data_IF_702858865875
#
_entry.id   IF_702858865875
#
_cell.length_a   1.000
_cell.length_b   1.000
_cell.length_c   1.000
_cell.angle_alpha   90.00
_cell.angle_beta   90.00
_cell.angle_gamma   90.00
#
_symmetry.space_group_name_H-M   'P 1'
#
loop_
_entity.id
_entity.type
_entity.pdbx_description
1 polymer ?
#
# COMPACT_ATOMS: atom_id res chain seq x y z
N UNK A 1 11.56 -23.46 -16.32
CA UNK A 1 12.80 -23.38 -15.39
C UNK A 1 13.52 -24.17 -15.24
N UNK A 2 14.76 -24.33 -15.73
CA UNK A 2 15.31 -25.61 -15.09
C UNK A 2 16.03 -25.32 -13.63
N UNK A 3 16.21 -26.63 -12.94
CA UNK A 3 16.11 -26.43 -11.44
C UNK A 3 17.91 -26.35 -11.36
N UNK A 4 18.47 -25.11 -11.17
CA UNK A 4 19.61 -25.38 -10.75
C UNK A 4 20.16 -26.26 -9.26
N UNK A 5 20.79 -27.40 -9.50
CA UNK A 5 21.57 -27.96 -9.23
C UNK A 5 22.82 -27.20 -7.81
N UNK A 6 22.42 -26.89 -6.66
CA UNK A 6 23.12 -25.92 -6.07
C UNK A 6 23.86 -26.85 -4.69
N UNK A 7 23.90 -28.18 -4.81
CA UNK A 7 24.57 -28.94 -3.81
C UNK A 7 25.67 -28.87 -3.74
N UNK A 8 26.50 -28.82 -4.61
CA UNK A 8 28.12 -28.90 -5.01
C UNK A 8 28.29 -27.14 -4.69
N UNK A 9 27.88 -25.89 -4.46
CA UNK A 9 27.78 -24.69 -4.60
C UNK A 9 28.46 -24.39 -3.42
N UNK A 10 30.27 -24.19 -3.51
CA UNK A 10 30.42 -23.38 -2.32
C UNK A 10 30.37 -22.46 -2.09
N UNK A 11 30.10 -21.46 -3.21
CA UNK A 11 30.22 -19.99 -2.81
C UNK A 11 29.23 -19.33 -3.98
N UNK A 12 28.32 -18.38 -3.55
CA UNK A 12 27.27 -17.20 -4.07
C UNK A 12 27.57 -15.90 -4.27
N UNK A 13 28.25 -15.74 -5.33
CA UNK A 13 28.25 -14.26 -5.50
C UNK A 13 27.02 -13.77 -6.41
N UNK A 14 26.51 -12.65 -4.95
CA UNK A 14 25.26 -11.64 -5.20
C UNK A 14 26.28 -10.38 -5.77
N UNK A 15 25.33 -10.39 -7.21
CA UNK A 15 25.94 -9.13 -8.10
C UNK A 15 24.76 -7.97 -8.07
N UNK A 16 25.54 -6.28 -7.55
CA UNK A 16 24.58 -5.54 -7.44
C UNK A 16 23.93 -5.03 -8.75
N UNK A 17 22.56 -4.96 -9.07
CA UNK A 17 21.93 -4.36 -10.46
C UNK A 17 21.42 -3.01 -10.19
N UNK A 18 21.80 -2.73 -9.01
CA UNK A 18 20.81 -1.41 -8.74
C UNK A 18 21.48 -0.40 -9.94
N UNK A 19 20.25 0.82 -9.90
CA UNK A 19 20.96 1.90 -11.28
C UNK A 19 21.94 2.51 -11.44
N UNK A 20 22.59 2.66 -10.16
CA UNK A 20 24.05 3.20 -9.91
C UNK A 20 24.67 2.42 -10.14
N UNK A 21 25.03 1.00 -9.80
CA UNK A 21 25.72 0.42 -10.02
C UNK A 21 25.78 -0.37 -11.77
N UNK A 22 24.85 -0.47 -12.42
CA UNK A 22 24.66 -0.39 -14.10
C UNK A 22 25.44 0.11 -14.71
N UNK A 23 25.19 1.69 -14.08
CA UNK A 23 25.32 3.35 -14.94
C UNK A 23 27.22 3.28 -14.57
N UNK A 24 27.98 2.25 -13.96
CA UNK A 24 29.27 2.06 -13.54
C UNK A 24 29.84 0.89 -14.11
N UNK A 25 29.35 -0.14 -14.95
CA UNK A 25 29.69 -1.24 -15.43
C UNK A 25 29.19 -2.44 -15.15
N UNK A 26 28.08 -2.09 -14.20
CA UNK A 26 28.18 -3.68 -13.62
C UNK A 26 27.10 -4.66 -14.50
N UNK A 27 27.51 -4.51 -15.82
CA UNK A 27 27.06 -4.77 -16.58
C UNK A 27 28.33 -6.25 -16.77
N UNK A 28 29.27 -5.21 -17.06
CA UNK A 28 30.23 -5.48 -17.95
C UNK A 28 31.32 -6.29 -16.59
N UNK A 29 30.90 -6.02 -15.15
CA UNK A 29 31.30 -7.08 -14.10
C UNK A 29 31.13 -8.10 -13.66
N UNK A 30 29.39 -8.03 -14.26
CA UNK A 30 28.48 -9.68 -14.14
C UNK A 30 28.92 -10.36 -15.18
N UNK A 31 29.43 -9.98 -16.52
CA UNK A 31 29.96 -10.81 -17.71
C UNK A 31 31.31 -11.26 -17.25
N UNK A 32 31.70 -10.35 -16.80
CA UNK A 32 33.27 -10.97 -16.70
C UNK A 32 33.61 -11.61 -15.65
N UNK A 33 32.62 -11.54 -14.47
CA UNK A 33 32.49 -12.83 -13.48
C UNK A 33 32.54 -14.55 -14.16
N UNK A 34 31.10 -14.27 -14.73
CA UNK A 34 29.98 -15.57 -15.15
C UNK A 34 31.49 -15.77 -16.56
N UNK A 35 32.24 -14.99 -17.40
CA UNK A 35 32.92 -15.45 -17.95
C UNK A 35 33.89 -16.13 -17.61
N UNK A 36 35.05 -15.67 -16.50
CA UNK A 36 35.82 -16.50 -15.35
C UNK A 36 35.73 -17.49 -14.77
N UNK A 37 34.54 -17.21 -14.32
CA UNK A 37 33.59 -19.16 -13.78
C UNK A 37 33.53 -20.20 -14.93
N UNK A 38 33.03 -19.82 -16.03
CA UNK A 38 32.54 -20.57 -17.01
C UNK A 38 34.38 -21.37 -18.00
N UNK A 39 35.14 -20.11 -18.24
CA UNK A 39 36.87 -20.68 -18.45
C UNK A 39 37.03 -21.26 -17.41
N UNK A 40 37.12 -21.52 -16.38
CA UNK A 40 37.79 -22.00 -15.78
C UNK A 40 37.05 -23.23 -14.99
N UNK A 41 35.76 -23.53 -15.52
CA UNK A 41 34.73 -24.66 -15.31
C UNK A 41 34.24 -24.21 -13.79
N UNK A 42 34.39 -23.40 -13.05
CA UNK A 42 33.95 -23.23 -11.74
C UNK A 42 32.34 -23.48 -11.88
N UNK A 43 31.62 -23.35 -12.43
CA UNK A 43 29.95 -23.52 -12.94
C UNK A 43 29.13 -24.23 -11.54
N UNK A 44 30.07 -25.23 -11.05
CA UNK A 44 29.15 -26.32 -10.12
C UNK A 44 29.62 -25.99 -8.67
N UNK A 45 30.66 -25.12 -8.46
CA UNK A 45 31.29 -24.78 -7.40
C UNK A 45 30.97 -23.11 -6.87
N UNK A 46 30.78 -22.12 -8.08
CA UNK A 46 30.54 -20.61 -7.54
C UNK A 46 29.07 -20.81 -8.52
N UNK A 47 28.16 -20.09 -7.59
CA UNK A 47 26.84 -19.97 -8.35
C UNK A 47 26.91 -18.01 -8.25
N UNK A 48 26.03 -17.62 -9.64
CA UNK A 48 26.27 -16.34 -9.11
C UNK A 48 24.29 -15.83 -9.04
N UNK A 49 24.18 -14.46 -8.62
CA UNK A 49 22.80 -14.15 -8.50
C UNK A 49 22.75 -12.48 -8.62
N UNK A 50 22.31 -11.84 -9.72
CA UNK A 50 21.75 -10.46 -9.45
C UNK A 50 20.74 -10.53 -8.77
N UNK A 51 20.98 -8.99 -7.62
CA UNK A 51 20.24 -8.60 -6.71
C UNK A 51 19.89 -6.94 -7.01
N UNK A 52 18.85 -6.32 -6.21
CA UNK A 52 18.55 -5.29 -6.67
C UNK A 52 19.83 -4.40 -5.59
N UNK A 53 19.45 -3.27 -5.21
CA UNK A 53 19.88 -2.23 -4.72
C UNK A 53 20.80 -2.41 -3.58
N UNK A 54 21.93 -2.74 -3.39
CA UNK A 54 22.64 -2.71 -2.12
C UNK A 54 23.09 -1.82 -0.70
N UNK A 55 22.55 -0.89 -1.34
CA UNK A 55 23.26 0.63 -0.47
C UNK A 55 24.00 0.85 -0.29
N UNK A 56 24.97 0.68 -1.32
CA UNK A 56 26.58 1.14 -1.04
C UNK A 56 26.82 1.56 -2.48
N UNK A 57 26.20 2.90 -3.05
CA UNK A 57 26.09 3.41 -4.30
C UNK A 57 27.81 4.02 -4.46
N UNK A 58 28.13 4.95 -3.32
CA UNK A 58 29.35 5.02 -3.42
C UNK A 58 31.11 3.94 -3.73
N UNK A 59 30.48 2.88 -3.76
CA UNK A 59 31.62 1.99 -3.64
C UNK A 59 31.22 0.90 -4.98
N UNK A 60 30.12 1.41 -5.78
CA UNK A 60 30.08 1.12 -7.22
C UNK A 60 30.77 0.37 -8.28
N UNK A 61 30.76 -1.04 -8.64
CA UNK A 61 30.07 -1.65 -8.44
C UNK A 61 29.99 -2.65 -7.51
N UNK A 62 29.55 -3.10 -6.93
CA UNK A 62 29.48 -4.39 -5.85
C UNK A 62 28.69 -5.59 -6.20
N UNK A 63 29.86 -6.50 -4.89
CA UNK A 63 29.69 -7.84 -5.43
C UNK A 63 29.77 -8.67 -3.78
N UNK A 64 28.94 -9.25 -3.54
CA UNK A 64 28.89 -9.80 -1.88
C UNK A 64 29.22 -11.53 -2.38
N UNK A 65 30.14 -12.31 -1.86
CA UNK A 65 30.68 -13.34 -1.73
C UNK A 65 30.31 -14.36 -0.31
N UNK A 66 29.08 -15.40 -0.37
CA UNK A 66 29.19 -16.37 0.67
C UNK A 66 29.77 -17.42 0.57
N UNK A 67 29.90 -18.15 1.88
CA UNK A 67 29.38 -17.93 3.21
C UNK A 67 29.91 -17.08 3.53
N UNK A 68 31.39 -16.23 3.04
CA UNK A 68 32.52 -15.50 4.17
C UNK A 68 31.38 -14.32 4.67
N UNK A 69 30.39 -13.87 3.58
CA UNK A 69 29.78 -12.72 3.34
C UNK A 69 31.07 -11.49 3.46
N UNK A 70 31.80 -11.34 2.23
CA UNK A 70 32.66 -10.73 2.03
C UNK A 70 32.24 -9.48 0.86
N UNK A 71 32.42 -7.93 1.49
CA UNK A 71 31.75 -7.45 0.20
C UNK A 71 32.78 -6.73 -0.67
N UNK A 72 32.86 -6.68 -1.64
CA UNK A 72 33.68 -5.92 -2.53
C UNK A 72 33.33 -5.03 -2.92
N UNK A 73 33.93 -3.83 -3.43
CA UNK A 73 34.28 -2.80 -5.41
C UNK A 73 34.97 -3.37 -6.01
N UNK A 74 34.01 -3.87 -7.16
CA UNK A 74 34.19 -4.28 -8.11
C UNK A 74 34.81 -3.13 -9.62
N UNK A 75 35.19 -2.25 -9.30
CA UNK A 75 35.40 -1.10 -10.66
C UNK A 75 35.82 -1.64 -12.15
N UNK A 76 35.87 -2.64 -11.96
CA UNK A 76 36.65 -3.43 -14.02
C UNK A 76 36.55 -5.13 -13.76
N UNK A 77 37.07 -5.03 -15.27
CA UNK A 77 36.73 -6.81 -15.31
C UNK A 77 37.65 -7.72 -14.24
N UNK A 78 39.43 -6.69 -14.19
CA UNK A 78 40.66 -7.04 -13.40
C UNK A 78 40.45 -7.59 -12.02
N UNK A 79 39.27 -6.65 -11.33
CA UNK A 79 38.64 -7.18 -10.14
C UNK A 79 37.23 -8.03 -9.99
N UNK A 80 36.91 -7.74 -11.00
CA UNK A 80 35.74 -8.92 -11.25
C UNK A 80 36.34 -10.35 -11.43
N UNK A 81 37.63 -10.37 -11.90
CA UNK A 81 38.39 -11.88 -11.96
C UNK A 81 39.02 -12.36 -10.70
N UNK A 82 39.37 -11.71 -9.96
CA UNK A 82 40.20 -11.44 -8.74
C UNK A 82 39.03 -12.16 -7.46
N UNK A 83 38.05 -11.72 -7.51
CA UNK A 83 36.96 -12.53 -6.52
C UNK A 83 36.07 -13.37 -6.76
N UNK A 84 36.67 -14.23 -8.34
CA UNK A 84 36.18 -15.74 -8.55
C UNK A 84 37.44 -16.15 -7.67
N UNK A 85 38.91 -15.99 -7.63
CA UNK A 85 39.92 -16.46 -7.62
C UNK A 85 40.07 -16.50 -5.71
N UNK A 86 39.71 -15.37 -5.61
CA UNK A 86 39.94 -14.57 -4.00
C UNK A 86 41.16 -14.46 -3.71
N UNK A 87 41.81 -13.68 -5.29
CA UNK A 87 42.97 -12.78 -4.97
C UNK A 87 43.05 -11.57 -4.73
N UNK A 88 41.83 -10.70 -3.81
CA UNK A 88 41.67 -9.79 -4.21
C UNK A 88 42.18 -8.51 -3.29
N UNK A 89 42.51 -8.03 -3.96
CA UNK A 89 43.69 -6.67 -2.83
C UNK A 89 42.73 -5.84 -1.69
N UNK A 90 43.36 -5.71 -0.73
CA UNK A 90 42.67 -5.26 0.34
C UNK A 90 41.86 -3.86 -0.28
N UNK A 91 42.62 -2.89 -0.58
CA UNK A 91 41.65 -2.21 -1.15
C UNK A 91 40.40 -1.98 -2.05
N UNK A 92 40.02 -3.27 -2.33
CA UNK A 92 38.88 -3.32 -3.08
C UNK A 92 38.13 -4.20 -2.05
N UNK A 93 38.28 -4.53 -0.76
CA UNK A 93 37.28 -5.12 0.11
C UNK A 93 36.77 -3.79 0.63
N UNK A 94 35.40 -4.04 0.91
CA UNK A 94 34.53 -3.03 1.92
C UNK A 94 33.99 -3.67 3.49
N UNK A 95 33.87 -5.12 3.11
CA UNK A 95 33.62 -5.53 4.34
C UNK A 95 33.68 -7.05 4.63
N UNK A 96 34.27 -7.47 5.73
CA UNK A 96 34.64 -9.06 6.20
C UNK A 96 33.76 -9.45 7.34
N UNK A 97 33.26 -10.59 7.13
CA UNK A 97 32.53 -10.93 8.96
C UNK A 97 34.09 -12.00 9.72
N UNK A 98 33.85 -10.88 10.42
CA UNK A 98 35.14 -10.88 11.74
C UNK A 98 34.80 -12.65 12.37
N UNK A 99 35.17 -12.91 13.48
CA UNK A 99 34.93 -13.78 14.17
C UNK A 99 34.28 -13.66 15.09
N UNK A 100 33.92 -12.71 15.24
CA UNK A 100 32.46 -12.37 16.41
C UNK A 100 31.09 -12.58 15.63
N UNK A 101 31.23 -12.73 14.27
CA UNK A 101 30.18 -12.15 13.53
C UNK A 101 29.67 -10.72 13.34
N UNK A 102 30.44 -9.94 13.54
CA UNK A 102 30.67 -8.78 13.40
C UNK A 102 31.32 -8.56 12.13
N UNK A 103 30.93 -7.08 11.29
CA UNK A 103 31.27 -6.81 9.97
C UNK A 103 32.64 -5.89 10.38
N UNK A 104 33.75 -6.63 10.00
CA UNK A 104 35.24 -5.84 9.93
C UNK A 104 34.79 -5.05 8.45
N UNK A 105 35.21 -3.66 8.73
CA UNK A 105 35.41 -2.73 7.89
C UNK A 105 37.11 -2.59 7.31
N UNK A 106 36.98 -2.27 6.22
CA UNK A 106 38.38 -1.68 5.68
C UNK A 106 39.02 -0.11 5.98
N UNK A 107 39.64 0.23 7.25
CA UNK A 107 40.16 1.48 7.61
C UNK A 107 40.45 2.47 6.45
N UNK A 108 41.18 2.01 5.28
CA UNK A 108 41.53 2.61 4.32
C UNK A 108 40.61 2.78 2.79
N UNK A 109 39.37 2.47 3.29
CA UNK A 109 37.85 3.29 2.81
C UNK A 109 37.46 4.27 3.47
N UNK A 110 36.53 5.19 2.83
CA UNK A 110 36.22 6.46 3.79
C UNK A 110 34.65 5.59 4.15
N UNK A 111 34.26 5.56 5.65
CA UNK A 111 33.27 5.00 5.72
C UNK A 111 32.45 6.56 6.04
N UNK A 112 31.01 6.11 5.14
CA UNK A 112 29.69 7.10 5.23
C UNK A 112 29.67 6.90 6.85
N UNK A 113 29.48 7.86 7.75
CA UNK A 113 29.16 7.62 8.69
C UNK A 113 27.62 7.51 8.75
N UNK A 114 27.31 6.16 9.51
CA UNK A 114 25.57 5.70 8.71
C UNK A 114 24.67 6.40 9.52
N UNK A 115 23.84 6.77 8.75
CA UNK A 115 22.65 7.67 9.60
C UNK A 115 22.23 7.55 10.74
N UNK A 116 23.02 8.20 11.29
CA UNK A 116 22.49 8.36 12.88
C UNK A 116 21.39 8.13 13.18
N UNK A 117 20.78 7.06 13.23
CA UNK A 117 19.61 5.93 13.69
C UNK A 117 19.45 7.18 15.08
N UNK A 118 18.22 8.38 14.85
CA UNK A 118 17.83 8.93 15.26
C UNK A 118 17.72 9.33 16.90
N UNK A 119 18.33 9.51 17.41
CA UNK A 119 18.54 10.11 18.42
C UNK A 119 18.68 11.71 19.13
N UNK A 120 17.30 12.27 18.76
CA UNK A 120 17.28 13.41 18.81
C UNK A 120 17.39 13.45 20.77
N UNK A 121 17.98 13.86 21.51
CA UNK A 121 17.79 14.33 23.11
C UNK A 121 16.98 15.53 22.47
N UNK A 122 15.72 14.58 23.74
CA UNK A 122 14.48 16.19 24.05
C UNK A 122 15.43 17.44 24.65
N UNK A 123 15.04 18.24 24.10
CA UNK A 123 15.03 19.47 24.81
C UNK A 123 14.38 19.15 25.80
N UNK A 124 13.93 20.08 26.82
CA UNK A 124 13.42 19.67 28.37
C UNK A 124 11.97 21.27 27.73
N UNK A 125 10.93 20.75 27.45
CA UNK A 125 10.10 21.58 27.30
C UNK A 125 9.37 21.92 25.82
N UNK A 126 10.23 20.90 24.88
CA UNK A 126 9.65 21.02 23.45
C UNK A 126 8.67 20.07 23.36
N UNK A 127 7.22 20.32 22.45
CA UNK A 127 5.94 19.97 22.61
C UNK A 127 6.31 18.39 21.46
N UNK A 128 5.83 17.40 21.91
CA UNK A 128 6.03 16.44 20.69
C UNK A 128 5.45 16.12 19.87
N UNK A 129 6.28 16.02 18.91
CA UNK A 129 5.56 16.06 17.34
C UNK A 129 5.17 15.20 16.70
N UNK A 130 3.87 15.33 16.38
CA UNK A 130 2.93 14.67 16.12
C UNK A 130 2.60 14.44 14.43
N UNK A 131 2.57 13.51 13.92
CA UNK A 131 2.33 13.15 12.67
C UNK A 131 1.07 12.19 12.07
N UNK A 132 0.13 12.60 11.27
CA UNK A 132 -0.76 11.73 10.82
C UNK A 132 -0.35 11.38 9.37
N UNK A 133 -0.41 9.97 8.92
CA UNK A 133 -0.36 9.19 7.92
C UNK A 133 -1.19 9.09 7.24
N UNK A 134 -1.72 9.66 6.31
CA UNK A 134 -3.07 9.39 5.40
C UNK A 134 -2.40 8.19 4.39
N UNK A 135 -3.37 6.66 4.86
CA UNK A 135 -2.76 5.51 3.54
C UNK A 135 -3.71 5.57 2.47
N UNK A 136 -3.38 6.22 1.29
CA UNK A 136 -4.86 5.31 -0.03
C UNK A 136 -4.45 4.42 -0.45
N UNK A 137 -5.37 3.75 -1.03
CA UNK A 137 -4.67 2.19 -1.60
C UNK A 137 -4.12 2.16 -2.85
N UNK A 138 -4.03 3.47 -3.51
CA UNK A 138 -3.17 3.72 -4.45
C UNK A 138 -3.61 3.15 -6.48
N UNK A 139 -3.34 3.75 -6.99
CA UNK A 139 -3.59 3.52 -8.85
C UNK A 139 -2.67 3.86 -9.63
N UNK A 140 -2.98 2.69 -10.42
CA UNK A 140 -2.00 2.50 -11.77
C UNK A 140 -2.33 4.23 -12.34
N UNK A 141 -3.66 4.56 -12.80
CA UNK A 141 -3.38 5.76 -12.96
C UNK A 141 -3.34 7.15 -11.81
N UNK A 142 -2.06 7.80 -12.79
CA UNK A 142 -1.70 9.20 -11.68
C UNK A 142 -2.93 10.13 -11.21
N UNK A 143 -4.07 10.44 -12.05
CA UNK A 143 -4.67 11.36 -11.76
C UNK A 143 -5.56 10.84 -11.00
N UNK A 144 -6.05 9.50 -10.36
CA UNK A 144 -6.29 9.07 -8.91
C UNK A 144 -5.29 9.19 -7.87
N UNK A 145 -4.58 9.11 -7.77
CA UNK A 145 -3.61 9.45 -6.76
C UNK A 145 -3.47 11.04 -6.55
N UNK A 146 -3.53 11.77 -7.38
CA UNK A 146 -3.65 12.81 -7.21
C UNK A 146 -5.09 13.70 -6.85
N UNK A 147 -6.18 12.81 -6.58
CA UNK A 147 -7.38 13.17 -6.15
C UNK A 147 -7.14 13.33 -4.72
N UNK A 148 -6.62 12.11 -4.37
CA UNK A 148 -6.42 11.63 -3.20
C UNK A 148 -5.45 12.76 -2.28
N UNK A 149 -4.32 13.22 -2.80
CA UNK A 149 -3.34 14.57 -2.24
C UNK A 149 -3.88 15.80 -2.06
N UNK A 150 -4.73 15.55 -3.10
CA UNK A 150 -5.37 17.28 -2.83
C UNK A 150 -6.46 17.15 -2.25
N UNK A 151 -7.52 15.94 -2.31
CA UNK A 151 -8.13 15.87 -0.25
C UNK A 151 -7.43 16.05 0.61
N UNK A 152 -6.35 15.02 0.70
CA UNK A 152 -5.80 15.47 2.01
C UNK A 152 -4.81 16.35 2.74
N UNK A 153 -4.81 17.33 1.16
CA UNK A 153 -4.42 19.04 1.26
C UNK A 153 -5.30 19.57 2.00
N UNK A 154 -6.60 19.45 1.48
CA UNK A 154 -7.90 19.79 2.10
C UNK A 154 -8.08 19.38 3.04
N UNK A 155 -7.78 18.19 3.48
CA UNK A 155 -8.41 18.19 5.02
C UNK A 155 -7.47 18.53 5.49
N UNK A 156 -6.52 18.86 5.69
CA UNK A 156 -5.08 19.14 6.58
C UNK A 156 -5.66 20.50 7.45
N UNK A 157 -6.52 21.42 6.66
CA UNK A 157 -7.26 22.35 6.87
C UNK A 157 -8.07 22.66 8.37
N UNK A 158 -8.48 21.02 8.44
CA UNK A 158 -9.29 21.07 9.40
C UNK A 158 -8.69 19.86 10.96
N UNK A 159 -7.06 19.99 10.24
CA UNK A 159 -6.35 19.19 11.51
C UNK A 159 -5.45 20.67 11.93
N UNK A 160 -5.38 19.82 13.39
CA UNK A 160 -4.33 20.89 14.42
C UNK A 160 -2.90 20.83 13.38
N UNK A 161 -2.75 22.18 12.96
CA UNK A 161 -1.51 22.81 12.29
C UNK A 161 -0.42 22.47 12.49
N UNK A 162 -0.71 22.32 13.66
CA UNK A 162 1.12 21.41 14.62
C UNK A 162 1.22 20.33 14.06
N UNK A 163 0.13 19.37 13.75
CA UNK A 163 0.81 18.18 13.41
C UNK A 163 1.07 17.94 12.14
N UNK A 164 2.16 17.44 11.68
CA UNK A 164 2.42 16.41 10.42
C UNK A 164 1.19 15.72 9.89
N UNK A 165 1.10 16.21 8.55
CA UNK A 165 0.23 15.28 7.43
C UNK A 165 0.57 15.37 6.20
N UNK A 166 1.10 13.46 5.96
CA UNK A 166 1.49 13.17 5.19
C UNK A 166 1.04 12.94 4.33
N UNK A 167 1.02 11.92 3.15
CA UNK A 167 0.24 10.74 2.37
C UNK A 167 0.98 9.73 1.98
N UNK A 168 0.74 8.32 2.16
CA UNK A 168 1.05 7.66 1.42
C UNK A 168 0.12 6.74 0.33
N UNK A 169 0.66 5.77 -0.13
CA UNK A 169 -0.24 4.45 -0.60
C UNK A 169 0.31 2.99 -0.24
N UNK A 170 -0.55 2.46 0.01
CA UNK A 170 -0.45 0.98 -0.22
C UNK A 170 -0.19 0.06 -1.25
N UNK A 171 -0.72 0.39 -2.64
CA UNK A 171 0.08 0.07 -3.78
C UNK A 171 0.21 1.04 -5.18
N UNK A 172 0.95 0.37 -6.15
CA UNK A 172 0.59 1.38 -7.52
C UNK A 172 1.16 2.77 -7.27
N UNK A 173 1.50 3.49 -6.28
CA UNK A 173 1.58 5.09 -6.15
C UNK A 173 2.95 5.14 -4.92
N UNK A 174 3.56 6.05 -4.96
CA UNK A 174 4.40 6.64 -4.34
C UNK A 174 3.96 7.87 -3.91
N UNK A 175 4.42 8.38 -2.17
CA UNK A 175 5.08 7.20 -1.49
C UNK A 175 5.03 6.14 -1.30
N UNK A 176 5.14 5.26 -1.18
CA UNK A 176 4.77 3.70 -0.62
C UNK A 176 4.37 3.91 1.28
N UNK A 177 4.31 2.86 2.32
CA UNK A 177 3.64 3.27 3.58
C UNK A 177 5.12 3.30 4.44
N UNK A 178 6.22 2.47 3.98
CA UNK A 178 8.04 2.67 4.46
C UNK A 178 7.98 3.87 4.13
N UNK A 179 8.34 4.51 2.89
CA UNK A 179 8.80 6.03 2.41
C UNK A 179 7.58 7.04 3.22
N UNK A 180 6.91 6.59 3.39
CA UNK A 180 5.81 7.27 4.32
C UNK A 180 5.74 7.78 5.81
N UNK A 181 6.33 6.69 6.42
CA UNK A 181 6.54 6.72 8.00
C UNK A 181 7.83 7.05 8.16
N UNK A 182 9.06 6.91 7.33
CA UNK A 182 10.44 7.72 7.26
C UNK A 182 10.51 8.83 6.87
N UNK A 183 9.49 9.36 5.50
CA UNK A 183 8.89 10.89 5.70
C UNK A 183 8.56 11.67 7.01
N UNK A 184 7.57 10.97 7.59
CA UNK A 184 7.08 11.49 9.31
C UNK A 184 8.30 11.41 9.88
N UNK A 185 9.49 10.64 10.22
CA UNK A 185 10.59 10.52 11.33
C UNK A 185 11.39 11.43 10.67
N UNK A 186 11.80 11.62 9.71
CA UNK A 186 12.69 12.75 8.95
C UNK A 186 12.54 14.10 9.27
N UNK A 187 10.84 14.35 9.37
CA UNK A 187 10.15 15.70 9.29
C UNK A 187 10.39 15.94 11.25
N UNK A 188 10.58 15.30 11.95
CA UNK A 188 11.36 14.92 13.22
C UNK A 188 9.87 14.42 14.20
N UNK A 189 9.05 13.74 13.62
CA UNK A 189 7.61 13.24 14.40
C UNK A 189 7.71 12.35 15.34
N UNK A 190 7.60 12.06 16.31
CA UNK A 190 7.79 11.20 17.90
C UNK A 190 6.45 10.00 17.95
N UNK A 191 5.41 10.74 17.31
CA UNK A 191 4.43 9.74 16.90
C UNK A 191 3.87 9.97 15.89
N UNK A 192 3.31 8.48 15.14
CA UNK A 192 2.94 8.88 14.05
C UNK A 192 1.35 8.22 13.91
N UNK A 193 0.19 8.53 13.27
CA UNK A 193 -1.12 8.29 13.46
C UNK A 193 -1.75 7.93 12.17
N UNK A 194 -1.45 6.44 11.75
CA UNK A 194 -1.94 5.88 10.21
C UNK A 194 -3.11 5.67 10.09
N UNK A 195 -3.68 6.41 9.46
CA UNK A 195 -5.15 6.45 9.15
C UNK A 195 -5.72 5.54 7.20
N UNK A 196 -5.98 5.02 7.53
CA UNK A 196 -6.44 4.60 6.02
C UNK A 196 -7.81 5.01 5.46
N UNK A 197 -7.43 5.33 4.34
CA UNK A 197 -8.55 5.90 3.50
C UNK A 197 -8.87 4.73 2.10
N UNK A 198 -9.72 4.00 3.03
CA UNK A 198 -10.32 2.42 2.95
C UNK A 198 -12.19 2.88 3.46
N UNK A 199 -12.66 2.77 2.15
CA UNK A 199 -14.45 2.50 2.67
C UNK A 199 -14.36 1.26 3.64
N UNK A 200 -14.32 0.03 3.45
CA UNK A 200 -14.36 -1.10 4.08
C UNK A 200 -13.33 -1.39 4.30
N UNK A 201 -13.56 -2.34 5.78
CA UNK A 201 -12.63 -2.92 6.70
C UNK A 201 -12.73 -4.62 5.87
N UNK A 202 -11.46 -4.27 4.85
CA UNK A 202 -10.99 -5.77 3.76
C UNK A 202 -9.30 -6.23 4.73
N UNK A 203 -9.45 -7.31 3.48
CA UNK A 203 -7.52 -8.14 4.16
C UNK A 203 -6.48 -6.92 4.01
N UNK A 204 -6.59 -5.90 3.00
CA UNK A 204 -5.56 -5.07 2.95
C UNK A 204 -5.38 -4.16 4.37
N UNK A 205 -6.43 -3.35 5.22
CA UNK A 205 -6.52 -2.88 5.73
C UNK A 205 -6.30 -4.09 7.03
N UNK A 206 -6.26 -5.10 7.30
CA UNK A 206 -6.15 -6.00 8.46
C UNK A 206 -4.99 -6.86 8.43
N UNK A 207 -4.08 -6.64 7.61
CA UNK A 207 -2.73 -7.37 7.42
C UNK A 207 -1.48 -6.02 6.64
N UNK A 208 -1.91 -6.05 5.48
CA UNK A 208 -0.82 -5.36 4.63
C UNK A 208 -0.10 -3.59 6.23
N UNK A 209 -1.54 -3.21 5.81
CA UNK A 209 -1.04 -1.73 6.85
C UNK A 209 -0.40 -2.13 8.01
N UNK A 210 -0.95 -2.65 8.93
CA UNK A 210 -0.80 -3.53 10.09
C UNK A 210 1.00 -4.38 10.55
N UNK A 211 1.32 -5.09 8.83
CA UNK A 211 2.46 -5.42 8.82
C UNK A 211 3.50 -4.06 8.20
N UNK A 212 3.68 -3.56 7.61
CA UNK A 212 4.24 -2.25 7.15
C UNK A 212 4.56 -1.20 8.43
N UNK A 213 3.46 -1.61 9.95
CA UNK A 213 3.57 -0.75 10.79
C UNK A 213 4.43 -1.60 12.24
N UNK A 214 4.32 -2.68 12.18
CA UNK A 214 5.33 -3.28 12.92
C UNK A 214 6.53 -3.48 12.58
N UNK A 215 6.76 -3.16 10.84
CA UNK A 215 8.16 -3.39 10.52
C UNK A 215 9.10 -2.11 10.81
N UNK A 216 8.26 -1.32 10.87
CA UNK A 216 8.61 0.04 11.22
C UNK A 216 8.89 0.69 12.43
N UNK A 217 7.60 -0.26 13.43
CA UNK A 217 8.25 -0.04 14.55
C UNK A 217 9.39 -1.18 14.76
N UNK A 218 9.89 -1.93 14.75
CA UNK A 218 11.13 -2.39 14.60
C UNK A 218 12.59 -1.84 14.13
N UNK A 219 12.59 -0.96 13.13
CA UNK A 219 13.12 0.01 13.05
C UNK A 219 13.31 1.42 13.43
N UNK A 220 12.32 2.03 13.97
CA UNK A 220 11.92 3.00 14.90
C UNK A 220 11.47 2.76 16.35
N UNK A 221 12.06 2.29 17.03
CA UNK A 221 11.92 1.64 18.92
C UNK A 221 11.39 2.95 19.51
N UNK A 222 11.61 3.96 19.01
CA UNK A 222 11.43 5.59 19.66
C UNK A 222 10.30 5.90 18.90
N UNK A 223 9.18 5.36 18.29
CA UNK A 223 8.62 6.20 17.74
C UNK A 223 7.23 5.49 17.92
N UNK A 224 6.09 5.90 18.51
CA UNK A 224 5.26 5.69 19.02
C UNK A 224 4.19 5.73 17.45
N UNK A 225 3.65 4.58 17.62
CA UNK A 225 2.35 4.04 16.00
C UNK A 225 1.52 3.82 17.04
N UNK A 226 0.13 4.62 16.48
CA UNK A 226 -1.30 4.30 16.44
C UNK A 226 -1.86 3.83 15.00
N UNK A 227 -3.19 3.13 15.08
CA UNK A 227 -3.59 2.73 13.62
C UNK A 227 -5.35 3.12 13.93
N UNK A 228 -5.54 3.85 13.22
CA UNK A 228 -6.94 4.66 12.44
C UNK A 228 -7.80 3.34 11.97
N UNK A 229 -8.93 3.46 12.57
CA UNK A 229 -9.79 2.71 12.29
C UNK A 229 -10.28 3.28 10.49
N UNK A 230 -10.57 2.18 9.56
CA UNK A 230 -11.48 2.61 8.03
C UNK A 230 -12.50 3.65 8.52
N UNK A 231 -12.76 4.07 7.07
CA UNK A 231 -14.08 4.80 7.04
C UNK A 231 -15.40 4.23 7.32
N UNK A 232 -15.52 3.21 7.55
CA UNK A 232 -16.54 2.00 8.21
C UNK A 232 -17.72 2.20 8.11
N UNK A 233 -19.05 2.10 8.91
CA UNK A 233 -20.41 2.64 8.60
C UNK A 233 -20.18 3.96 9.51
N UNK A 234 -21.06 5.28 8.85
CA UNK A 234 -20.31 6.88 9.48
C UNK A 234 -22.02 7.26 9.25
N UNK A 235 -22.47 8.13 9.96
CA UNK A 235 -23.74 9.07 9.12
C UNK A 235 -23.12 9.89 8.41
N UNK A 236 -21.96 10.35 8.19
CA UNK A 236 -21.63 11.25 7.17
C UNK A 236 -21.71 10.87 6.05
N UNK A 237 -21.56 9.20 5.53
CA UNK A 237 -21.49 8.10 4.73
C UNK A 237 -22.88 8.18 3.98
N UNK A 238 -23.90 8.60 4.63
CA UNK A 238 -25.18 8.56 3.85
C UNK A 238 -25.68 10.11 3.60
N UNK A 239 -25.18 11.38 4.33
CA UNK A 239 -25.09 12.41 3.64
C UNK A 239 -24.38 12.69 2.11
N UNK A 240 -23.40 11.85 1.89
CA UNK A 240 -22.38 11.49 0.63
C UNK A 240 -23.49 10.98 -0.13
N UNK A 241 -23.88 10.34 0.10
CA UNK A 241 -24.76 9.02 -0.91
C UNK A 241 -26.29 9.80 -1.54
N UNK A 242 -26.75 10.32 -0.33
CA UNK A 242 -27.96 10.92 -0.55
C UNK A 242 -27.54 12.69 -1.27
N UNK A 243 -26.45 13.28 -1.62
CA UNK A 243 -26.49 13.99 -2.51
C UNK A 243 -25.54 13.29 -3.70
N UNK A 244 -25.28 12.38 -3.68
CA UNK A 244 -25.07 12.14 -5.13
C UNK A 244 -26.05 11.21 -5.88
N UNK A 245 -27.18 10.92 -5.15
CA UNK A 245 -28.52 11.11 -5.55
C UNK A 245 -29.34 12.45 -6.08
N UNK A 246 -28.93 13.22 -5.13
CA UNK A 246 -29.72 14.95 -5.39
C UNK A 246 -29.00 15.39 -6.67
N UNK A 247 -27.45 15.03 -6.85
CA UNK A 247 -26.81 15.82 -7.78
C UNK A 247 -27.43 15.20 -9.47
N UNK A 248 -28.24 14.02 -9.38
CA UNK A 248 -28.87 14.06 -11.02
C UNK A 248 -30.38 14.34 -10.95
N UNK A 249 -31.04 14.94 -10.05
CA UNK A 249 -32.06 15.55 -9.91
C UNK A 249 -33.25 14.26 -9.08
N UNK A 250 -32.62 13.31 -8.40
CA UNK A 250 -33.05 12.47 -7.50
C UNK A 250 -33.50 13.11 -6.23
N UNK A 251 -35.13 13.40 -5.67
CA UNK A 251 -35.70 14.16 -4.79
C UNK A 251 -35.17 12.96 -3.43
N UNK A 252 -34.69 13.20 -3.11
CA UNK A 252 -34.36 12.36 -1.57
C UNK A 252 -35.61 12.23 -0.25
N UNK A 253 -36.16 12.70 -0.23
CA UNK A 253 -36.95 13.52 0.53
C UNK A 253 -38.76 12.84 0.19
N UNK A 254 -38.81 12.85 -1.51
CA UNK A 254 -40.03 12.56 -1.72
C UNK A 254 -40.16 10.76 -1.79
N UNK A 255 -41.48 10.36 -1.86
CA UNK A 255 -41.94 9.45 -2.17
C UNK A 255 -41.55 8.74 -3.99
N UNK A 256 -41.32 7.89 -3.75
CA UNK A 256 -40.74 7.05 -5.05
C UNK A 256 -40.94 5.37 -4.88
N UNK A 257 -42.54 4.67 -4.97
CA UNK A 257 -42.94 3.70 -5.11
C UNK A 257 -42.76 2.63 -6.23
N UNK A 258 -42.10 3.02 -6.85
CA UNK A 258 -41.35 2.45 -8.17
C UNK A 258 -39.96 2.38 -8.55
N UNK A 259 -39.56 3.19 -7.95
CA UNK A 259 -38.19 3.35 -7.68
C UNK A 259 -37.35 2.19 -7.02
N UNK A 260 -36.23 1.38 -7.77
CA UNK A 260 -35.24 0.79 -6.73
C UNK A 260 -33.73 1.17 -6.57
N UNK A 261 -33.21 1.57 -5.64
CA UNK A 261 -31.88 2.19 -5.85
C UNK A 261 -30.76 0.49 -6.00
N UNK A 262 -30.04 0.72 -6.51
CA UNK A 262 -29.46 -0.04 -6.57
C UNK A 262 -27.78 0.17 -6.06
N UNK A 263 -27.71 -0.14 -5.34
CA UNK A 263 -26.10 -0.19 -4.18
C UNK A 263 -25.17 -0.98 -4.61
N UNK A 264 -23.78 -0.31 -5.05
CA UNK A 264 -23.10 -0.97 -6.00
C UNK A 264 -21.68 -0.80 -5.58
N UNK A 265 -20.94 -2.05 -4.66
CA UNK A 265 -19.57 -2.02 -4.50
C UNK A 265 -18.57 -2.75 -5.32
N UNK A 266 -17.33 -2.71 -5.14
CA UNK A 266 -16.82 -3.70 -5.69
C UNK A 266 -16.68 -5.21 -5.65
N UNK A 267 -17.01 -5.45 -4.59
CA UNK A 267 -16.88 -6.57 -3.78
C UNK A 267 -15.60 -6.93 -2.89
N UNK A 268 -15.76 -8.08 -2.14
CA UNK A 268 -14.82 -8.55 -1.09
C UNK A 268 -15.03 -9.65 -0.72
N UNK A 269 -13.76 -10.74 -0.98
CA UNK A 269 -13.65 -12.15 -0.38
C UNK A 269 -13.84 -11.93 1.31
N UNK A 270 -13.39 -10.88 1.82
CA UNK A 270 -13.93 -10.41 3.38
C UNK A 270 -15.19 -10.40 3.84
N UNK A 271 -15.28 -11.13 4.65
CA UNK A 271 -16.76 -11.94 5.43
C UNK A 271 -17.47 -10.25 6.38
N UNK A 272 -16.38 -10.22 6.89
CA UNK A 272 -16.69 -7.97 7.78
C UNK A 272 -17.21 -7.31 6.64
N UNK A 273 -16.07 -7.11 5.65
CA UNK A 273 -16.72 -6.35 4.82
C UNK A 273 -18.10 -6.01 4.09
N UNK A 274 -17.90 -7.52 3.31
CA UNK A 274 -19.02 -7.48 3.07
C UNK A 274 -20.69 -7.53 4.05
N UNK A 275 -20.50 -8.22 5.56
CA UNK A 275 -21.52 -7.96 6.07
C UNK A 275 -21.59 -6.42 6.71
N UNK A 276 -20.81 -5.59 6.59
CA UNK A 276 -20.96 -3.63 6.60
C UNK A 276 -21.39 -3.09 5.97
N UNK A 277 -21.15 -3.62 4.50
CA UNK A 277 -21.85 -3.33 3.14
C UNK A 277 -23.66 -3.66 3.26
N UNK A 278 -23.83 -4.81 3.76
CA UNK A 278 -25.08 -5.24 3.43
C UNK A 278 -25.95 -4.49 4.97
N UNK A 279 -25.37 -4.22 5.88
CA UNK A 279 -25.52 -3.06 7.02
C UNK A 279 -25.94 -1.66 6.63
N UNK A 280 -24.90 -0.98 6.04
CA UNK A 280 -24.95 0.31 5.17
C UNK A 280 -26.45 0.50 4.35
N UNK A 281 -26.32 -1.27 3.14
CA UNK A 281 -27.43 -1.17 2.22
C UNK A 281 -28.85 -0.93 3.10
N UNK A 282 -29.21 -1.88 4.27
CA UNK A 282 -30.09 -1.55 4.88
C UNK A 282 -30.26 -0.12 5.78
N UNK A 283 -29.17 0.54 6.01
CA UNK A 283 -29.57 2.05 6.85
C UNK A 283 -29.43 2.94 5.94
N UNK A 284 -29.46 2.53 4.27
CA UNK A 284 -29.60 3.73 3.29
C UNK A 284 -31.03 3.34 2.90
N UNK A 285 -31.91 2.15 2.87
CA UNK A 285 -32.88 2.04 2.92
C UNK A 285 -33.93 2.53 4.07
N UNK A 286 -33.11 2.71 5.07
CA UNK A 286 -34.35 3.30 5.96
C UNK A 286 -34.06 4.93 5.46
N UNK A 287 -33.49 5.57 4.68
CA UNK A 287 -33.45 6.82 4.74
C UNK A 287 -33.78 7.26 3.43
N UNK A 288 -34.80 6.57 2.51
CA UNK A 288 -35.39 6.79 1.44
C UNK A 288 -36.41 6.43 1.35
N UNK A 289 -37.18 6.70 0.56
CA UNK A 289 -39.09 6.30 0.29
C UNK A 289 -38.82 6.08 -1.04
N UNK A 290 -38.27 5.22 -1.29
CA UNK A 290 -38.27 4.15 -2.46
C UNK A 290 -38.65 2.67 -2.31
N UNK A 291 -39.07 1.88 -3.65
CA UNK A 291 -39.27 0.82 -3.55
C UNK A 291 -38.77 -0.60 -2.43
N UNK A 292 -37.24 -0.39 -3.15
CA UNK A 292 -36.29 -1.06 -2.08
C UNK A 292 -34.85 -0.15 -2.71
N UNK A 293 -34.05 -0.46 -1.59
CA UNK A 293 -32.49 -0.51 -1.51
C UNK A 293 -32.13 -2.01 -1.76
N UNK A 294 -31.26 -2.45 -3.03
CA UNK A 294 -30.68 -3.35 -3.38
C UNK A 294 -29.37 -3.65 -3.32
N UNK A 295 -28.48 -4.53 -2.90
CA UNK A 295 -27.03 -4.46 -3.31
C UNK A 295 -26.44 -5.46 -4.38
N UNK A 296 -25.28 -4.96 -5.18
CA UNK A 296 -24.43 -5.53 -6.18
C UNK A 296 -23.34 -5.31 -6.23
N UNK A 297 -22.70 -5.99 -6.71
CA UNK A 297 -21.25 -5.53 -6.71
C UNK A 297 -20.71 -6.14 -8.19
N UNK A 298 -19.72 -4.88 -8.30
CA UNK A 298 -18.53 -5.04 -10.06
C UNK A 298 -18.51 -6.43 -10.00
N UNK A 299 -17.30 -7.31 -9.08
CA UNK A 299 -17.49 -8.35 -9.23
C UNK A 299 -16.88 -9.26 -7.68
N UNK A 300 -16.56 -10.40 -7.90
CA UNK A 300 -15.64 -11.27 -6.37
C UNK A 300 -16.82 -11.81 -5.24
N UNK A 301 -17.67 -11.12 -5.39
CA UNK A 301 -19.17 -11.10 -4.39
C UNK A 301 -19.97 -11.07 -5.49
N UNK A 302 -21.24 -12.37 -4.96
CA UNK A 302 -22.37 -11.92 -5.54
C UNK A 302 -23.50 -10.91 -4.51
N UNK A 303 -24.35 -10.48 -4.81
CA UNK A 303 -25.42 -10.73 -6.14
C UNK A 303 -24.10 -9.87 -7.25
N UNK A 304 -24.01 -10.05 -8.41
CA UNK A 304 -23.28 -9.40 -9.29
C UNK A 304 -24.61 -7.78 -9.76
N UNK A 305 -23.94 -6.92 -10.17
CA UNK A 305 -24.75 -5.97 -11.00
C UNK A 305 -25.91 -6.47 -12.38
N UNK A 306 -25.54 -7.35 -12.91
CA UNK A 306 -26.29 -7.80 -14.13
C UNK A 306 -27.40 -8.72 -12.93
N UNK A 307 -27.26 -9.42 -11.83
CA UNK A 307 -27.78 -10.10 -11.25
C UNK A 307 -28.94 -9.31 -10.78
N UNK A 308 -28.03 -7.87 -9.90
CA UNK A 308 -28.92 -7.45 -9.19
C UNK A 308 -29.82 -6.30 -10.30
N UNK A 309 -29.56 -6.09 -11.47
CA UNK A 309 -30.58 -5.20 -12.73
C UNK A 309 -31.83 -6.36 -12.94
N UNK A 310 -31.35 -7.13 -12.88
CA UNK A 310 -32.34 -8.76 -13.18
C UNK A 310 -33.39 -9.02 -12.03
N UNK A 311 -32.93 -8.57 -10.46
CA UNK A 311 -33.58 -8.54 -9.46
C UNK A 311 -34.79 -7.30 -9.64
N UNK A 312 -34.33 -6.65 -9.35
CA UNK A 312 -35.03 -5.02 -9.70
C UNK A 312 -36.17 -5.40 -10.36
N UNK A 313 -36.00 -5.33 -11.68
CA UNK A 313 -37.06 -5.63 -12.89
C UNK A 313 -37.94 -6.73 -13.00
N UNK A 314 -37.32 -8.09 -12.39
CA UNK A 314 -38.71 -8.75 -11.92
C UNK A 314 -39.29 -8.33 -10.52
N UNK A 315 -38.86 -7.71 -9.70
CA UNK A 315 -39.63 -7.33 -8.47
C UNK A 315 -40.85 -5.92 -8.73
N UNK A 316 -40.68 -5.54 -10.20
CA UNK A 316 -41.12 -4.80 -10.47
C UNK A 316 -41.20 -2.99 -10.22
N UNK A 317 -39.65 -3.09 -10.13
CA UNK A 317 -39.23 -1.53 -9.92
C UNK A 317 -39.23 -0.47 -12.07
N UNK A 318 -39.81 0.32 -11.64
CA UNK A 318 -39.92 1.13 -13.77
C UNK A 318 -39.09 2.13 -13.69
N UNK A 319 -37.97 2.05 -12.58
CA UNK A 319 -37.40 3.08 -12.36
C UNK A 319 -35.65 2.17 -11.31
N UNK A 320 -34.67 2.04 -12.07
CA UNK A 320 -33.79 2.21 -11.57
C UNK A 320 -32.91 2.76 -11.26
N UNK A 321 -31.70 3.77 -10.18
CA UNK A 321 -30.97 4.71 -9.39
C UNK A 321 -29.57 3.22 -9.08
N UNK A 322 -28.72 3.52 -10.17
CA UNK A 322 -27.34 2.36 -9.60
C UNK A 322 -26.24 3.63 -8.76
N UNK A 323 -25.95 3.15 -7.81
CA UNK A 323 -25.34 3.93 -6.55
C UNK A 323 -23.76 3.72 -6.58
N UNK A 324 -22.83 3.83 -7.27
CA UNK A 324 -21.55 3.57 -6.73
C UNK A 324 -21.35 3.95 -5.90
N UNK A 325 -20.48 2.64 -4.47
CA UNK A 325 -19.80 3.28 -3.72
C UNK A 325 -18.42 2.79 -4.13
N UNK A 326 -17.63 3.66 -4.29
CA UNK A 326 -16.17 3.76 -4.48
C UNK A 326 -15.48 5.13 -4.45
N UNK A 327 -14.42 5.36 -3.86
CA UNK A 327 -13.70 6.34 -3.53
C UNK A 327 -13.15 6.85 -5.46
N UNK A 328 -12.55 6.53 -5.98
CA UNK A 328 -12.29 6.58 -7.21
C UNK A 328 -13.03 6.33 -8.48
N UNK A 329 -12.73 7.26 -9.55
CA UNK A 329 -13.54 7.50 -11.06
C UNK A 329 -12.62 5.93 -11.60
N UNK A 330 -12.88 6.17 -13.13
CA UNK A 330 -12.02 5.84 -14.27
C UNK A 330 -13.06 3.79 -14.73
N UNK A 331 -12.51 2.73 -14.38
CA UNK A 331 -12.41 1.95 -15.21
C UNK A 331 -13.81 1.18 -14.88
N UNK A 332 -14.15 1.24 -13.51
CA UNK A 332 -15.25 0.78 -12.84
C UNK A 332 -16.17 1.72 -13.36
N UNK A 333 -16.57 2.96 -13.44
CA UNK A 333 -17.06 3.75 -13.77
C UNK A 333 -17.48 3.70 -15.41
N UNK A 334 -16.51 3.22 -16.30
CA UNK A 334 -16.71 3.32 -17.52
C UNK A 334 -17.53 1.87 -17.93
N UNK A 335 -17.60 0.89 -17.13
CA UNK A 335 -18.04 -0.56 -17.26
C UNK A 335 -19.22 -0.39 -16.63
N UNK A 336 -19.87 0.25 -15.57
CA UNK A 336 -21.00 0.48 -14.81
C UNK A 336 -21.68 1.62 -16.43
N UNK A 337 -21.23 2.52 -16.46
CA UNK A 337 -22.09 3.25 -17.84
C UNK A 337 -22.17 1.99 -19.64
N UNK A 338 -21.18 1.42 -19.56
CA UNK A 338 -21.62 0.31 -20.49
C UNK A 338 -22.64 -0.57 -20.32
N UNK A 339 -22.70 -0.94 -18.79
CA UNK A 339 -24.06 -1.95 -18.44
C UNK A 339 -25.43 -1.03 -18.79
N UNK A 340 -25.40 0.22 -18.15
CA UNK A 340 -26.60 0.71 -18.23
C UNK A 340 -26.84 1.31 -19.23
N UNK A 341 -25.74 1.19 -20.46
CA UNK A 341 -26.43 0.95 -22.22
C UNK A 341 -26.94 -0.20 -22.48
N UNK A 342 -26.65 -0.84 -21.85
CA UNK A 342 -26.98 -2.55 -22.47
C UNK A 342 -28.05 -2.82 -21.86
N UNK A 343 -28.17 -2.20 -20.66
CA UNK A 343 -29.78 -3.02 -19.82
C UNK A 343 -30.66 -1.73 -20.23
N UNK A 344 -30.33 -0.55 -20.84
CA UNK A 344 -31.68 0.02 -21.42
C UNK A 344 -32.26 -0.50 -22.54
N UNK A 345 -31.35 -0.97 -23.50
CA UNK A 345 -31.95 -2.11 -24.63
C UNK A 345 -32.58 -2.95 -24.04
N UNK A 346 -32.04 -4.01 -23.51
CA UNK A 346 -32.94 -4.95 -22.68
C UNK A 346 -34.34 -4.72 -21.84
N UNK A 347 -34.29 -3.46 -21.14
CA UNK A 347 -35.19 -3.39 -20.66
C UNK A 347 -35.74 -1.76 -20.53
N UNK A 348 -36.48 -1.82 -22.08
CA UNK A 348 -36.63 -0.20 -22.48
C UNK A 348 -37.60 0.34 -21.82
N UNK A 349 -38.75 -0.50 -21.04
CA UNK A 349 -39.67 0.06 -19.89
C UNK A 349 -39.09 0.34 -18.58
N UNK A 350 -37.51 0.31 -19.03
CA UNK A 350 -37.30 0.64 -16.26
C UNK A 350 -36.76 1.53 -17.14
N UNK A 351 -36.55 3.12 -16.49
CA UNK A 351 -35.39 3.47 -16.62
C UNK A 351 -34.36 3.68 -15.37
N UNK A 352 -33.39 3.17 -16.72
CA UNK A 352 -32.12 3.03 -15.92
C UNK A 352 -31.06 4.48 -15.46
N UNK A 353 -30.62 4.55 -14.22
CA UNK A 353 -29.95 5.96 -14.04
C UNK A 353 -28.55 5.69 -13.18
N UNK A 354 -27.46 6.56 -13.63
CA UNK A 354 -26.10 6.49 -12.82
C UNK A 354 -26.25 7.49 -11.75
N UNK A 355 -26.05 7.64 -10.17
CA UNK A 355 -25.74 8.82 -9.43
C UNK A 355 -24.33 8.96 -9.60
N UNK A 356 -23.49 10.19 -8.93
CA UNK A 356 -22.28 10.12 -8.58
C UNK A 356 -22.34 9.14 -7.90
N UNK A 357 -20.73 8.91 -8.46
CA UNK A 357 -19.63 8.14 -7.22
C UNK A 357 -19.83 8.61 -5.62
N UNK A 358 -19.41 7.88 -4.88
CA UNK A 358 -18.94 8.07 -3.46
C UNK A 358 -18.39 9.52 -3.15
N UNK A 359 -17.05 8.78 -4.24
CA UNK A 359 -15.89 9.86 -4.02
C UNK A 359 -15.18 10.63 -2.86
N UNK A 360 -14.53 11.65 -2.99
CA UNK A 360 -14.25 12.13 -2.17
C UNK A 360 -14.84 13.59 -1.45
N UNK A 361 -16.05 13.50 -1.17
CA UNK A 361 -16.92 14.53 -1.00
C UNK A 361 -16.39 15.35 0.22
N UNK A 362 -16.32 16.16 0.83
CA UNK A 362 -16.39 17.10 1.86
C UNK A 362 -16.60 16.61 3.13
N UNK A 363 -17.71 15.98 3.30
CA UNK A 363 -18.16 15.37 4.70
C UNK A 363 -17.36 14.48 4.83
N UNK A 364 -16.75 13.52 3.74
CA UNK A 364 -15.39 12.32 3.84
C UNK A 364 -14.31 13.31 5.05
N UNK A 365 -14.11 14.32 4.72
CA UNK A 365 -12.81 15.16 5.35
C UNK A 365 -13.20 14.49 6.83
N UNK A 366 -14.65 15.38 7.18
CA UNK A 366 -14.60 14.93 8.54
C UNK A 366 -14.77 13.50 9.13
N UNK A 367 -15.08 12.82 8.60
CA UNK A 367 -15.10 11.04 8.90
C UNK A 367 -13.75 11.01 8.78
N UNK A 368 -12.11 11.41 8.65
CA UNK A 368 -10.88 11.44 8.37
C UNK A 368 -10.44 11.94 9.85
N UNK A 369 -10.70 13.00 9.69
CA UNK A 369 -10.21 13.99 10.97
C UNK A 369 -10.97 13.44 12.33
N UNK A 370 -12.03 12.53 12.57
CA UNK A 370 -12.63 11.34 13.66
C UNK A 370 -11.67 10.60 13.60
N UNK A 371 -11.53 9.76 12.40
CA UNK A 371 -10.69 8.49 12.58
C UNK A 371 -8.97 8.66 13.02
N UNK A 372 -8.89 9.85 12.71
CA UNK A 372 -7.33 10.53 12.79
C UNK A 372 -7.52 10.79 14.37
N UNK A 373 -8.26 11.60 15.31
CA UNK A 373 -8.55 12.14 16.79
C UNK A 373 -8.95 10.37 16.93
N UNK A 374 -9.44 9.35 17.13
CA UNK A 374 -9.37 8.54 17.62
C UNK A 374 -8.14 7.64 17.95
N UNK A 375 -7.16 7.64 16.55
CA UNK A 375 -5.99 6.88 16.71
C UNK A 375 -5.51 7.67 17.59
N UNK A 376 -5.53 9.50 17.74
CA UNK A 376 -4.30 9.94 18.39
C UNK A 376 -4.71 9.86 19.88
N UNK A 377 -6.16 9.68 20.01
CA UNK A 377 -6.61 9.57 21.39
C UNK A 377 -6.55 8.23 22.31
N UNK A 378 -6.36 7.01 21.20
CA UNK A 378 -5.94 5.45 21.43
C UNK A 378 -7.76 4.67 21.60
N UNK A 379 -8.36 5.79 20.90
CA UNK A 379 -10.19 4.85 20.90
C UNK A 379 -10.09 3.91 19.96
N UNK A 380 -9.49 4.50 19.08
CA UNK A 380 -9.65 3.81 17.37
C UNK A 380 -9.59 2.22 17.51
N UNK A 381 -10.51 1.53 17.13
CA UNK A 381 -10.75 0.23 16.45
C UNK A 381 -9.49 -0.69 15.74
N UNK A 382 -9.36 0.52 14.94
CA UNK A 382 -7.91 -0.12 13.95
C UNK A 382 -6.40 -0.52 15.06
N UNK A 383 -6.42 -0.23 15.64
CA UNK A 383 -5.55 -1.02 17.49
C UNK A 383 -5.59 -2.56 17.04
N UNK A 384 -6.70 -3.05 17.37
CA UNK A 384 -7.09 -3.90 17.15
C UNK A 384 -7.05 -5.15 16.08
N UNK A 385 -6.60 -4.66 15.16
CA UNK A 385 -6.53 -5.08 13.72
C UNK A 385 -4.31 -5.09 13.95
N UNK A 386 -3.61 -4.38 14.45
CA UNK A 386 -2.32 -4.48 14.76
C UNK A 386 -2.25 -5.63 15.44
N UNK A 387 -3.29 -5.52 17.06
CA UNK A 387 -3.14 -7.06 17.71
C UNK A 387 -3.69 -8.39 17.09
N UNK A 388 -4.47 -8.26 16.12
CA UNK A 388 -4.78 -9.37 15.42
C UNK A 388 -3.77 -9.43 14.02
N UNK A 389 -2.56 -8.80 13.42
CA UNK A 389 -1.91 -9.03 13.12
C UNK A 389 -1.27 -10.12 13.15
N UNK A 390 -0.43 -8.58 14.97
CA UNK A 390 0.80 -9.62 15.64
C UNK A 390 0.81 -11.54 15.88
N UNK A 391 -0.74 -11.59 16.14
CA UNK A 391 -1.25 -12.92 16.66
C UNK A 391 -0.97 -14.11 15.35
N UNK A 392 -1.55 -13.20 14.65
CA UNK A 392 -1.28 -13.97 12.66
C UNK A 392 0.07 -14.08 12.47
N UNK A 393 1.04 -13.28 12.37
CA UNK A 393 2.32 -13.23 12.15
C UNK A 393 3.37 -13.94 13.40
N UNK A 394 2.88 -14.26 14.63
CA UNK A 394 3.09 -15.31 15.65
C UNK A 394 3.17 -17.03 15.20
N UNK A 395 1.64 -16.96 14.65
CA UNK A 395 1.70 -18.26 13.87
C UNK A 395 2.17 -18.63 12.68
N UNK A 396 2.02 -17.56 11.62
CA UNK A 396 2.23 -17.98 10.29
C UNK A 396 3.52 -17.51 10.19
N UNK A 397 4.05 -16.28 10.67
CA UNK A 397 5.51 -15.68 10.13
C UNK A 397 4.85 -14.56 9.60
N UNK A 398 5.58 -13.35 9.69
CA UNK A 398 5.50 -12.19 8.72
C UNK A 398 5.05 -11.68 7.39
N UNK A 399 3.80 -11.30 6.98
CA UNK A 399 3.50 -11.11 5.80
C UNK A 399 4.28 -10.15 5.10
N UNK A 400 5.28 -10.45 3.93
CA UNK A 400 5.64 -9.79 3.50
C UNK A 400 4.72 -9.20 1.60
N UNK A 401 4.35 -7.91 1.61
CA UNK A 401 4.05 -7.37 0.30
C UNK A 401 4.75 -8.00 -0.70
N UNK A 402 4.69 -9.26 -1.39
CA UNK A 402 5.55 -9.08 -2.95
C UNK A 402 5.05 -8.70 -3.66
N UNK A 403 5.59 -7.30 -3.95
CA UNK A 403 5.00 -6.67 -5.36
C UNK A 403 5.60 -7.36 -6.69
#
# INVERSE_FOLDING_TARGET
MTTWNLQKTQRHLLICNGATCLSAGGEEVTQAIRREIAEHKLDEEIHTSRTRCNGRCKDKCVVISYPDATWYHVPNDEVARAVVHEEVEEENIIYRLGAEGTFEHNDKRETIQGIHKYKRKKKAGEKVKKAILFVGHGSKLEAGNEEVRQFVERTRYLIDPSFLVETCFLEFAAPDIEEGIENCVEKGAEEVHVVPIILLHAGHSKLHIPAEIEHAREHFPHITFTYGQTIGIHDKIFKILLARLEEIGFDTEGQHPDTTILFIARGSSDAGAKADFYKITQLLAEKLHVKSVECAFMGVTTPTVPDGIEHCVKSGAKRIVMLPYFLFTGILMERMKKMREQFGEVYPDVAIDIAGYFGYHPELQHVLVERAEQAINGTSTGMQDLENYREYARIHGPVHHQH
#
